data_IF_183105662316
#
_entry.id   IF_183105662316
#
_cell.length_a   1.000
_cell.length_b   1.000
_cell.length_c   1.000
_cell.angle_alpha   90.00
_cell.angle_beta   90.00
_cell.angle_gamma   90.00
#
_symmetry.space_group_name_H-M   'P 1'
#
loop_
_entity.id
_entity.type
_entity.pdbx_description
1 polymer ?
#
# COMPACT_ATOMS: atom_id res chain seq x y z
N UNK A 1 6.10 -46.75 1.99
CA UNK A 1 6.91 -45.61 1.49
C UNK A 1 7.98 -44.72 2.90
N UNK A 2 9.05 -44.63 2.95
CA UNK A 2 9.45 -44.31 4.34
C UNK A 2 9.32 -42.57 4.41
N UNK A 3 8.98 -42.32 5.61
CA UNK A 3 8.18 -40.92 5.72
C UNK A 3 9.69 -40.17 5.70
N UNK A 4 10.59 -40.32 5.93
CA UNK A 4 11.75 -39.38 5.57
C UNK A 4 11.75 -38.54 3.73
N UNK A 5 11.33 -39.96 2.58
CA UNK A 5 10.98 -40.01 1.50
C UNK A 5 10.10 -38.64 1.24
N UNK A 6 8.62 -39.02 2.07
CA UNK A 6 8.46 -38.16 2.24
C UNK A 6 8.48 -36.40 2.46
N UNK A 7 9.03 -36.48 3.37
CA UNK A 7 9.55 -35.34 3.69
C UNK A 7 10.65 -34.36 2.63
N UNK A 8 11.41 -35.54 2.14
CA UNK A 8 12.63 -34.85 1.02
C UNK A 8 11.25 -34.35 -0.05
N UNK A 9 10.25 -34.96 -0.56
CA UNK A 9 9.24 -34.73 -1.44
C UNK A 9 8.44 -33.17 -1.23
N UNK A 10 8.39 -33.03 0.05
CA UNK A 10 7.64 -32.30 0.41
C UNK A 10 8.93 -31.06 0.37
N UNK A 11 10.04 -30.94 0.27
CA UNK A 11 11.23 -30.41 0.44
C UNK A 11 11.29 -29.40 -0.81
N UNK A 12 11.10 -30.66 -1.59
CA UNK A 12 11.88 -30.66 -3.29
C UNK A 12 10.58 -29.66 -3.59
N UNK A 13 9.29 -29.80 -3.56
CA UNK A 13 8.35 -29.06 -4.25
C UNK A 13 8.20 -27.40 -3.37
N UNK A 14 8.41 -27.39 -2.26
CA UNK A 14 9.04 -26.35 -1.01
C UNK A 14 7.52 -25.95 -0.40
N UNK A 15 6.89 -27.54 -0.01
CA UNK A 15 6.04 -27.14 1.22
C UNK A 15 5.99 -27.26 2.36
N UNK A 16 6.64 -26.74 2.95
CA UNK A 16 7.41 -26.37 4.04
C UNK A 16 6.59 -26.02 4.95
N UNK A 17 5.15 -25.86 4.63
CA UNK A 17 3.86 -25.55 5.75
C UNK A 17 3.52 -27.29 6.11
N UNK A 18 3.48 -27.56 5.26
CA UNK A 18 2.88 -29.48 5.05
C UNK A 18 4.14 -30.15 5.73
N UNK A 19 5.25 -29.78 5.56
CA UNK A 19 6.49 -30.58 6.26
C UNK A 19 6.66 -30.50 7.43
N UNK A 20 6.63 -29.14 8.09
CA UNK A 20 6.17 -28.71 9.71
C UNK A 20 4.83 -29.42 10.10
N UNK A 21 3.93 -29.53 9.67
CA UNK A 21 2.73 -30.24 9.51
C UNK A 21 2.51 -31.68 10.24
N UNK A 22 3.32 -32.21 9.35
CA UNK A 22 3.60 -33.85 8.97
C UNK A 22 4.73 -34.09 9.99
N UNK A 23 5.33 -33.39 10.37
CA UNK A 23 6.38 -33.94 11.18
C UNK A 23 5.76 -33.74 12.75
N UNK A 24 4.43 -32.59 13.27
CA UNK A 24 3.81 -32.09 14.07
C UNK A 24 2.47 -33.56 14.37
N UNK A 25 2.27 -33.87 13.06
CA UNK A 25 1.09 -35.01 13.24
C UNK A 25 1.70 -36.33 13.71
N UNK A 26 2.93 -36.58 13.77
CA UNK A 26 3.87 -37.71 13.64
C UNK A 26 4.06 -37.81 15.01
N UNK A 27 4.22 -37.00 15.77
CA UNK A 27 4.72 -36.49 17.68
C UNK A 27 3.71 -36.29 18.27
N UNK A 28 2.41 -36.09 17.84
CA UNK A 28 1.11 -35.75 18.61
C UNK A 28 0.37 -36.87 18.29
N UNK A 29 -0.06 -37.85 19.58
CA UNK A 29 -1.26 -38.56 19.54
C UNK A 29 -2.58 -38.50 19.48
N UNK A 30 -3.00 -36.83 19.14
CA UNK A 30 -4.06 -36.62 19.35
C UNK A 30 -5.08 -36.56 17.58
N UNK A 31 -3.60 -36.67 16.86
CA UNK A 31 -4.14 -36.67 15.61
C UNK A 31 -3.92 -38.04 15.01
N UNK A 32 -4.26 -39.66 15.90
CA UNK A 32 -4.10 -40.66 15.38
C UNK A 32 -5.84 -40.75 15.40
N UNK A 33 -6.30 -40.32 16.08
CA UNK A 33 -8.16 -40.30 15.95
C UNK A 33 -8.41 -39.55 14.80
N UNK A 34 -7.91 -38.88 13.71
CA UNK A 34 -8.30 -38.21 12.38
C UNK A 34 -8.13 -39.49 11.55
N UNK A 35 -9.15 -39.01 10.88
CA UNK A 35 -9.42 -39.91 9.39
C UNK A 35 -7.76 -39.29 8.23
N UNK A 36 -7.67 -40.27 7.39
CA UNK A 36 -6.54 -39.61 6.37
C UNK A 36 -6.84 -38.53 5.79
N UNK A 37 -7.83 -38.25 4.93
CA UNK A 37 -8.70 -36.89 4.87
C UNK A 37 -8.19 -35.59 5.73
N UNK A 38 -9.07 -35.81 6.48
CA UNK A 38 -8.64 -34.66 8.34
C UNK A 38 -7.12 -34.63 8.12
N UNK A 39 -6.18 -35.32 7.95
CA UNK A 39 -4.83 -35.13 8.26
C UNK A 39 -4.01 -34.63 7.31
N UNK A 40 -4.77 -34.92 6.16
CA UNK A 40 -4.21 -34.18 4.84
C UNK A 40 -4.45 -33.25 4.73
N UNK A 41 -6.27 -32.59 4.94
CA UNK A 41 -6.72 -31.47 5.04
C UNK A 41 -6.35 -30.45 5.78
N UNK A 42 -5.70 -30.14 6.77
CA UNK A 42 -4.70 -29.75 8.15
C UNK A 42 -3.36 -29.08 7.46
N UNK A 43 -2.73 -30.66 6.79
CA UNK A 43 -1.33 -30.11 5.95
C UNK A 43 -1.82 -29.10 5.00
N UNK A 44 -2.81 -29.13 4.06
CA UNK A 44 -3.35 -28.66 3.26
C UNK A 44 -3.49 -26.98 3.34
N UNK A 45 -4.34 -27.02 4.32
CA UNK A 45 -4.48 -25.99 5.13
C UNK A 45 -3.33 -25.00 5.75
N UNK A 46 -2.48 -25.84 6.46
CA UNK A 46 -1.34 -25.21 6.84
C UNK A 46 -0.61 -24.91 5.70
N UNK A 47 -0.11 -25.49 4.57
CA UNK A 47 0.66 -24.58 3.49
C UNK A 47 0.02 -23.35 2.83
N UNK A 48 -1.19 -23.55 2.70
CA UNK A 48 -1.62 -22.54 2.38
C UNK A 48 -2.22 -21.02 3.06
N UNK A 49 -2.33 -21.14 4.46
CA UNK A 49 -1.64 -20.31 5.55
C UNK A 49 -0.58 -19.60 5.06
N UNK A 50 0.80 -20.57 5.28
CA UNK A 50 1.31 -20.02 5.30
C UNK A 50 1.96 -19.72 3.75
N UNK A 51 1.59 -19.92 2.66
CA UNK A 51 2.16 -19.16 1.16
C UNK A 51 1.22 -17.71 1.62
N UNK A 52 0.08 -17.86 2.01
CA UNK A 52 -0.97 -16.42 1.89
C UNK A 52 -0.19 -15.55 2.98
N UNK A 53 0.42 -15.98 4.25
CA UNK A 53 1.16 -15.01 5.39
C UNK A 53 2.24 -14.56 4.02
N UNK A 54 3.28 -15.58 3.82
CA UNK A 54 4.63 -14.98 3.71
C UNK A 54 4.17 -14.36 1.81
N UNK A 55 2.88 -14.08 1.32
CA UNK A 55 2.69 -13.56 0.09
C UNK A 55 2.58 -12.41 0.47
N UNK A 56 1.73 -11.63 2.17
CA UNK A 56 1.53 -10.66 2.31
C UNK A 56 2.47 -10.14 2.79
N UNK A 57 3.25 -10.89 3.68
CA UNK A 57 4.64 -10.42 3.76
C UNK A 57 5.53 -9.80 2.94
N UNK A 58 5.43 -10.32 1.92
CA UNK A 58 6.33 -10.27 0.70
C UNK A 58 5.93 -8.62 0.39
N UNK A 59 4.57 -8.21 0.50
CA UNK A 59 4.04 -7.41 -0.45
C UNK A 59 4.23 -5.96 0.41
N UNK A 60 3.71 -6.32 2.14
CA UNK A 60 4.23 -5.51 3.02
C UNK A 60 5.65 -4.80 2.61
N UNK A 61 6.58 -5.85 2.82
CA UNK A 61 8.03 -5.18 2.62
C UNK A 61 8.61 -4.20 1.29
N UNK A 62 8.17 -5.30 0.16
CA UNK A 62 7.77 -4.51 -0.95
C UNK A 62 7.59 -2.82 -0.85
N UNK A 63 6.27 -2.63 -0.35
CA UNK A 63 5.65 -1.27 -0.24
C UNK A 63 6.50 0.19 0.79
N UNK A 64 7.28 -0.86 1.55
CA UNK A 64 8.09 0.50 2.31
C UNK A 64 7.20 1.64 3.08
N UNK A 65 6.50 0.98 3.17
CA UNK A 65 5.30 2.20 4.42
C UNK A 65 6.14 2.76 5.44
N UNK A 66 6.21 4.23 5.30
CA UNK A 66 6.56 4.68 6.62
C UNK A 66 6.15 4.69 7.58
N UNK A 67 4.98 3.72 7.59
CA UNK A 67 4.45 3.62 9.34
C UNK A 67 3.84 2.45 9.35
N UNK A 68 4.30 1.72 10.18
CA UNK A 68 3.19 0.18 10.68
C UNK A 68 1.98 0.89 11.44
N UNK A 69 1.00 0.88 9.78
CA UNK A 69 -0.29 1.18 10.11
C UNK A 69 -1.46 0.65 10.01
N UNK A 70 -2.49 0.33 10.73
CA UNK A 70 -3.53 -0.49 10.91
C UNK A 70 -5.03 0.35 10.40
N UNK A 71 -5.92 -0.37 10.01
CA UNK A 71 -6.97 0.31 9.67
C UNK A 71 -8.11 0.38 10.77
N UNK A 72 -7.26 -0.87 11.41
CA UNK A 72 -8.23 -1.05 13.21
C UNK A 72 -7.77 -0.15 13.63
N UNK A 73 -6.74 0.20 13.97
CA UNK A 73 -6.18 1.20 14.64
C UNK A 73 -6.24 2.93 14.39
N UNK A 74 -7.21 3.31 13.34
CA UNK A 74 -7.29 4.35 12.82
C UNK A 74 -8.65 5.28 13.76
N UNK A 75 -7.77 6.44 14.61
CA UNK A 75 -8.53 7.00 15.48
C UNK A 75 -9.65 7.86 15.19
N UNK A 76 -11.06 7.10 15.14
CA UNK A 76 -12.13 8.26 15.15
C UNK A 76 -13.00 9.49 16.09
N UNK A 77 -12.10 9.01 17.17
CA UNK A 77 -12.40 10.51 18.30
C UNK A 77 -12.59 11.83 18.58
N UNK A 78 -11.88 12.37 17.62
CA UNK A 78 -11.37 13.83 17.39
C UNK A 78 -12.85 14.12 16.09
N UNK A 79 -13.08 15.93 16.22
CA UNK A 79 -13.56 16.33 14.91
C UNK A 79 -13.05 16.50 13.72
N UNK A 80 -12.15 15.11 13.35
CA UNK A 80 -11.36 15.50 12.18
C UNK A 80 -12.09 15.00 10.82
N UNK A 81 -13.37 15.29 11.10
CA UNK A 81 -13.77 15.00 9.41
C UNK A 81 -13.74 13.72 8.79
N UNK A 82 -13.72 12.70 9.53
CA UNK A 82 -13.17 10.90 9.02
C UNK A 82 -14.49 10.68 10.11
N UNK A 83 -15.40 9.97 8.74
CA UNK A 83 -16.44 9.66 8.64
C UNK A 83 -15.75 7.41 8.80
N UNK A 84 -15.91 6.83 9.72
CA UNK A 84 -15.69 5.00 9.97
C UNK A 84 -16.47 4.56 8.87
N UNK A 85 -17.43 4.77 8.88
CA UNK A 85 -18.27 4.29 7.41
C UNK A 85 -17.50 4.15 6.16
N UNK A 86 -16.81 5.44 5.48
CA UNK A 86 -15.94 6.20 5.14
C UNK A 86 -14.71 4.92 4.57
N UNK A 87 -14.10 5.38 5.89
CA UNK A 87 -12.58 4.52 5.61
C UNK A 87 -12.95 3.19 5.33
N UNK A 88 -14.07 2.43 6.34
CA UNK A 88 -14.00 0.93 5.99
C UNK A 88 -14.83 0.68 4.79
N UNK A 89 -15.20 1.34 4.21
CA UNK A 89 -15.73 1.31 2.54
C UNK A 89 -14.09 1.33 1.49
N UNK A 90 -13.30 2.33 1.82
CA UNK A 90 -12.20 2.39 1.28
C UNK A 90 -11.18 1.23 1.61
N UNK A 91 -11.32 0.32 2.99
CA UNK A 91 -10.28 -0.33 3.27
C UNK A 91 -11.17 -1.87 2.16
N UNK A 92 -12.21 -1.60 2.08
CA UNK A 92 -12.70 -3.01 1.03
C UNK A 92 -11.47 -3.16 -0.29
N UNK A 93 -10.66 -1.58 -0.80
CA UNK A 93 -9.97 -1.31 -1.93
C UNK A 93 -10.85 -1.85 -3.14
N UNK A 94 -12.24 -1.15 -3.47
CA UNK A 94 -13.15 -1.35 -4.39
C UNK A 94 -12.58 0.02 -5.37
N UNK A 95 -12.11 0.89 -4.80
CA UNK A 95 -11.33 1.92 -5.23
C UNK A 95 -9.72 1.44 -6.28
N UNK A 96 -9.59 0.66 -5.72
CA UNK A 96 -8.43 -0.20 -6.66
C UNK A 96 -8.49 -1.19 -7.90
N UNK A 97 -10.01 -1.77 -7.78
CA UNK A 97 -10.61 -2.04 -8.44
C UNK A 97 -10.84 -1.65 -9.75
N UNK A 98 -11.21 -0.54 -9.59
CA UNK A 98 -12.05 0.11 -10.64
C UNK A 98 -11.04 1.28 -10.97
N UNK A 99 -9.56 1.49 -10.77
CA UNK A 99 -9.10 2.28 -11.05
C UNK A 99 -8.79 3.50 -10.76
N UNK A 100 -9.45 3.72 -9.68
CA UNK A 100 -10.10 5.67 -8.91
C UNK A 100 -8.94 5.69 -7.98
N UNK A 101 -8.83 7.01 -7.54
CA UNK A 101 -7.80 7.93 -7.13
C UNK A 101 -8.74 7.69 -5.42
N UNK A 102 -7.47 8.20 -4.66
CA UNK A 102 -7.69 8.81 -3.65
C UNK A 102 -6.95 9.49 -3.01
N UNK A 103 -7.72 11.00 -2.33
CA UNK A 103 -6.92 12.25 -2.24
C UNK A 103 -7.33 12.76 -0.51
N UNK A 104 -6.08 12.94 0.15
CA UNK A 104 -6.19 12.64 1.28
C UNK A 104 -5.60 14.43 2.18
N UNK A 105 -6.38 15.16 2.42
CA UNK A 105 -6.07 16.51 2.50
C UNK A 105 -6.14 16.80 3.90
N UNK A 106 -5.46 17.61 4.41
CA UNK A 106 -5.64 18.23 6.13
C UNK A 106 -4.41 18.86 5.99
N UNK A 107 -4.78 19.89 7.72
CA UNK A 107 -3.58 20.32 8.37
C UNK A 107 -2.19 19.54 8.65
N UNK A 108 -0.93 19.92 9.04
CA UNK A 108 0.07 18.92 9.45
C UNK A 108 0.14 18.21 10.80
N UNK A 109 0.15 17.14 10.88
CA UNK A 109 -0.12 16.13 12.21
C UNK A 109 -1.41 15.77 12.30
N UNK A 110 -2.57 16.05 11.29
CA UNK A 110 -3.83 15.49 11.25
C UNK A 110 -3.93 14.05 10.64
N UNK A 111 -2.90 13.45 10.29
CA UNK A 111 -2.74 11.90 10.38
C UNK A 111 -2.97 11.26 9.15
N UNK A 112 -2.77 12.38 7.78
CA UNK A 112 -2.62 11.76 6.35
C UNK A 112 -1.75 10.82 5.92
N UNK A 113 -0.58 10.84 6.35
CA UNK A 113 0.29 9.67 6.10
C UNK A 113 0.32 8.36 6.90
N UNK A 114 -0.37 8.28 8.30
CA UNK A 114 -1.02 7.02 8.81
C UNK A 114 -2.04 6.69 8.01
N UNK A 115 -3.43 7.19 7.72
CA UNK A 115 -4.07 6.92 7.02
C UNK A 115 -3.81 6.45 5.18
N UNK A 116 -2.96 6.79 4.76
CA UNK A 116 -2.37 6.40 3.69
C UNK A 116 -1.88 5.16 3.52
N UNK A 117 -0.93 4.82 4.60
CA UNK A 117 -0.12 3.91 4.92
C UNK A 117 -0.89 2.74 5.63
N UNK A 118 -2.18 3.08 6.25
CA UNK A 118 -3.36 2.35 6.83
C UNK A 118 -4.09 1.24 5.58
N UNK A 119 -4.80 1.88 4.63
CA UNK A 119 -5.32 1.93 3.60
C UNK A 119 -4.04 0.69 2.50
N UNK A 120 -3.23 1.46 2.27
CA UNK A 120 -1.91 0.68 1.75
C UNK A 120 -1.47 -0.88 2.18
N UNK A 121 -1.54 -1.09 4.04
CA UNK A 121 -1.10 -1.91 4.69
C UNK A 121 -2.73 -2.68 4.10
N UNK A 122 -3.67 -2.66 4.27
CA UNK A 122 -4.71 -2.92 3.63
C UNK A 122 -5.07 -3.38 2.30
N UNK A 123 -4.28 -2.74 1.44
CA UNK A 123 -4.58 -2.84 0.32
C UNK A 123 -3.57 -4.11 0.30
N UNK A 124 -2.58 -4.49 0.84
CA UNK A 124 -1.17 -5.47 0.61
C UNK A 124 -1.99 -6.65 1.13
N UNK A 125 -2.51 -6.95 2.24
CA UNK A 125 -3.47 -8.02 2.53
C UNK A 125 -4.57 -8.42 1.45
N UNK A 126 -5.39 -7.67 1.11
CA UNK A 126 -5.73 -7.95 -0.32
C UNK A 126 -5.41 -8.39 -1.45
N UNK A 127 -3.73 -8.16 -1.34
CA UNK A 127 -2.97 -8.72 -2.39
C UNK A 127 -2.53 -7.79 -3.29
N UNK A 128 -2.86 -6.73 -3.23
CA UNK A 128 -2.64 -5.40 -4.05
C UNK A 128 -0.78 -4.78 -3.85
N UNK A 129 0.20 -5.14 -4.93
CA UNK A 129 1.53 -4.15 -4.97
C UNK A 129 1.27 -3.09 -4.67
N UNK A 130 1.51 -2.10 -3.73
CA UNK A 130 1.26 -0.85 -3.03
C UNK A 130 2.78 -0.48 -3.29
N UNK A 131 2.98 0.97 -3.34
CA UNK A 131 4.61 1.66 -3.19
C UNK A 131 4.21 2.81 -2.67
N UNK A 132 4.67 2.70 -1.45
CA UNK A 132 5.02 4.20 -0.85
C UNK A 132 6.32 5.05 -1.57
N UNK A 133 6.24 6.38 -1.54
CA UNK A 133 6.39 7.17 -1.94
C UNK A 133 6.55 8.39 -1.37
N UNK A 134 7.60 9.56 -0.90
CA UNK A 134 8.04 10.35 -0.02
C UNK A 134 8.07 11.54 -1.50
N UNK A 135 7.14 12.48 -1.96
CA UNK A 135 7.49 12.90 -3.02
C UNK A 135 8.52 13.98 -3.51
N UNK A 136 8.64 14.67 -2.30
CA UNK A 136 10.19 15.94 -2.61
C UNK A 136 11.44 14.45 -2.46
N UNK A 137 11.82 13.63 -2.36
CA UNK A 137 12.85 12.45 -2.07
C UNK A 137 12.76 11.80 -3.34
N UNK A 138 10.85 11.42 -4.26
CA UNK A 138 11.00 10.74 -5.46
C UNK A 138 11.46 11.59 -6.38
N UNK A 139 10.95 13.41 -6.47
CA UNK A 139 11.57 13.87 -7.49
C UNK A 139 13.11 13.85 -7.63
N UNK A 140 13.64 13.89 -6.53
CA UNK A 140 14.89 13.97 -6.56
C UNK A 140 15.63 12.70 -7.45
N UNK A 141 15.27 11.68 -7.01
CA UNK A 141 15.24 10.15 -7.23
C UNK A 141 15.36 10.05 -8.99
N UNK A 142 13.94 10.71 -9.57
CA UNK A 142 13.75 10.96 -10.43
C UNK A 142 14.93 11.76 -12.04
N UNK A 143 15.31 13.35 -11.19
CA UNK A 143 16.35 13.82 -11.62
C UNK A 143 17.74 12.75 -11.55
N UNK A 144 18.20 12.51 -10.77
CA UNK A 144 19.21 11.07 -10.70
C UNK A 144 19.11 9.71 -11.91
N UNK A 145 18.02 9.79 -11.90
CA UNK A 145 17.31 8.34 -13.02
C UNK A 145 17.93 8.81 -14.12
N UNK A 146 17.56 10.15 -14.42
CA UNK A 146 17.80 10.60 -15.92
C UNK A 146 19.47 10.59 -16.14
N UNK A 147 20.39 11.16 -15.02
CA UNK A 147 21.57 11.20 -15.51
C UNK A 147 21.85 10.06 -14.68
N UNK A 148 22.04 8.85 -14.74
CA UNK A 148 22.43 7.80 -14.38
C UNK A 148 21.86 6.57 -16.03
N UNK A 149 20.49 7.25 -16.51
CA UNK A 149 20.23 6.35 -17.60
C UNK A 149 19.44 5.27 -16.89
N UNK A 150 18.72 5.44 -15.57
CA UNK A 150 18.03 4.37 -14.83
C UNK A 150 16.43 4.59 -15.02
N UNK A 151 16.50 5.99 -15.68
CA UNK A 151 14.55 6.33 -15.24
C UNK A 151 13.88 5.37 -16.00
N UNK A 152 13.78 4.81 -17.38
CA UNK A 152 13.07 3.46 -18.01
C UNK A 152 12.60 2.32 -16.90
N UNK A 153 13.91 2.19 -16.23
CA UNK A 153 13.77 0.86 -15.14
C UNK A 153 13.08 1.58 -13.96
N UNK A 154 12.86 2.56 -13.50
CA UNK A 154 12.17 3.56 -12.52
C UNK A 154 10.62 3.23 -12.68
N UNK A 155 10.35 3.58 -14.21
CA UNK A 155 9.22 3.48 -14.40
C UNK A 155 8.40 2.69 -14.82
N UNK A 156 9.05 1.36 -15.42
CA UNK A 156 8.39 0.11 -15.36
C UNK A 156 8.69 -0.76 -13.93
N UNK A 157 9.42 -0.25 -13.48
CA UNK A 157 8.90 -0.74 -11.72
C UNK A 157 7.33 -0.29 -11.52
N UNK A 158 7.55 0.88 -11.25
CA UNK A 158 6.34 1.84 -10.49
C UNK A 158 5.20 1.07 -11.81
N UNK A 159 5.12 1.07 -12.88
CA UNK A 159 4.02 0.29 -13.47
C UNK A 159 3.17 -0.66 -12.86
N UNK A 160 3.96 -1.53 -12.05
CA UNK A 160 3.80 -3.10 -11.62
C UNK A 160 3.20 -2.70 -10.71
N UNK A 161 3.15 -1.61 -9.77
CA UNK A 161 2.35 -1.27 -8.42
C UNK A 161 0.91 -0.81 -8.97
N UNK A 162 0.19 -1.73 -8.30
CA UNK A 162 -1.65 -1.37 -8.44
C UNK A 162 -1.73 0.08 -7.36
N UNK A 163 -1.62 0.39 -6.53
CA UNK A 163 -1.60 1.27 -5.39
C UNK A 163 0.11 2.21 -5.62
N UNK A 164 0.08 3.40 -5.78
CA UNK A 164 0.89 4.22 -5.76
C UNK A 164 0.78 5.59 -4.69
N UNK A 165 1.25 5.68 -3.60
CA UNK A 165 1.39 6.40 -2.50
C UNK A 165 2.57 8.02 -2.57
N UNK A 166 1.78 8.77 -3.29
CA UNK A 166 2.40 9.89 -2.98
C UNK A 166 1.97 10.31 -1.76
N UNK A 167 3.22 10.79 -1.21
CA UNK A 167 3.20 11.32 0.20
C UNK A 167 3.26 12.87 0.37
N UNK A 168 3.00 13.98 0.84
CA UNK A 168 3.64 15.05 1.03
C UNK A 168 3.66 15.78 -0.07
N UNK A 169 2.82 15.71 -0.82
CA UNK A 169 2.30 16.42 -2.09
C UNK A 169 1.85 17.87 -1.96
N UNK A 170 2.65 19.27 -3.10
CA UNK A 170 2.67 20.15 -2.29
C UNK A 170 3.62 21.07 -1.35
N UNK A 171 4.70 20.28 -1.30
CA UNK A 171 5.42 21.03 -0.07
C UNK A 171 6.63 21.09 -0.69
N UNK A 172 7.25 21.05 -1.80
CA UNK A 172 8.61 21.28 -2.45
C UNK A 172 8.38 22.06 -4.07
N UNK A 173 8.91 22.96 -4.15
CA UNK A 173 8.83 23.59 -5.42
C UNK A 173 9.00 22.21 -5.93
N UNK A 174 8.28 22.61 -7.57
CA UNK A 174 8.59 21.45 -8.56
C UNK A 174 9.02 22.02 -9.76
N UNK A 175 10.20 21.60 -10.38
CA UNK A 175 10.59 22.09 -11.67
C UNK A 175 10.17 21.86 -12.38
N UNK A 176 10.09 22.75 -13.84
CA UNK A 176 9.95 21.80 -14.88
C UNK A 176 9.91 20.94 -15.54
N UNK A 177 11.01 20.23 -15.37
CA UNK A 177 11.22 18.50 -15.58
C UNK A 177 10.57 17.77 -14.73
N UNK A 178 11.00 18.05 -13.49
CA UNK A 178 9.86 17.01 -12.41
C UNK A 178 8.43 17.18 -12.54
N UNK A 179 8.37 17.95 -12.92
CA UNK A 179 6.41 18.55 -13.45
C UNK A 179 6.05 17.69 -14.39
N UNK A 180 7.02 17.81 -15.22
CA UNK A 180 7.14 16.81 -16.39
C UNK A 180 7.14 15.07 -16.42
N UNK A 181 7.86 14.95 -15.40
CA UNK A 181 8.14 13.40 -15.12
C UNK A 181 6.86 12.95 -13.99
N UNK A 182 6.32 14.00 -13.53
CA UNK A 182 5.02 13.94 -12.92
C UNK A 182 3.86 13.49 -13.43
N UNK A 183 4.06 14.57 -14.79
CA UNK A 183 2.54 14.46 -15.65
C UNK A 183 2.57 13.14 -16.33
N UNK A 184 4.02 12.70 -16.80
CA UNK A 184 4.35 10.75 -16.90
C UNK A 184 3.30 9.52 -16.60
N UNK A 185 4.13 10.04 -14.83
CA UNK A 185 3.97 8.90 -14.21
C UNK A 185 2.60 8.80 -14.08
N UNK A 186 1.78 10.08 -13.76
CA UNK A 186 0.27 10.61 -13.44
C UNK A 186 -0.70 9.40 -14.88
N UNK A 187 -0.23 10.41 -15.99
CA UNK A 187 -0.56 9.72 -17.32
C UNK A 187 -0.74 7.95 -17.57
N UNK A 188 0.86 7.52 -17.13
CA UNK A 188 0.63 6.15 -17.60
C UNK A 188 -0.12 5.33 -16.21
N UNK A 189 -0.85 5.90 -14.98
CA UNK A 189 -1.86 5.25 -14.48
C UNK A 189 -2.78 5.68 -14.30
N UNK A 190 -3.15 6.61 -15.24
CA UNK A 190 -4.79 6.81 -15.45
C UNK A 190 -5.56 5.84 -16.07
N UNK A 191 -6.47 5.40 -15.55
CA UNK A 191 -7.76 4.39 -15.51
C UNK A 191 -7.04 3.16 -15.75
N UNK A 192 -5.70 2.97 -15.29
CA UNK A 192 -5.13 1.90 -15.22
C UNK A 192 -4.83 1.31 -13.91
N UNK A 193 -4.24 2.31 -13.37
CA UNK A 193 -3.63 1.96 -11.40
C UNK A 193 -4.19 3.30 -10.68
N UNK A 194 -4.28 3.01 -9.20
CA UNK A 194 -4.91 3.60 -8.12
C UNK A 194 -4.02 4.69 -7.75
N UNK A 195 -3.54 5.46 -7.67
CA UNK A 195 -2.88 6.82 -7.08
C UNK A 195 -3.36 7.20 -5.52
N UNK A 196 -2.66 7.32 -4.38
CA UNK A 196 -3.55 7.70 -3.25
C UNK A 196 -2.53 9.12 -2.56
N UNK A 197 -2.58 10.47 -2.68
CA UNK A 197 -2.00 11.43 -3.29
C UNK A 197 -2.55 12.01 -1.43
N UNK A 198 -1.49 12.74 -0.17
CA UNK A 198 -1.27 12.92 0.52
C UNK A 198 -1.04 14.38 0.26
N UNK A 199 -1.97 15.66 1.37
CA UNK A 199 -1.48 16.91 1.17
C UNK A 199 -1.89 17.57 2.06
N UNK A 200 -0.70 18.93 2.59
CA UNK A 200 -1.02 19.76 3.23
C UNK A 200 -2.17 20.85 3.11
N UNK A 201 -2.06 20.79 1.55
CA UNK A 201 -2.74 21.73 1.04
C UNK A 201 -4.05 21.73 0.51
N UNK A 202 -5.25 22.11 0.45
CA UNK A 202 -6.81 21.76 -0.35
C UNK A 202 -6.30 21.43 -1.98
N UNK A 203 -7.01 20.65 -2.42
CA UNK A 203 -6.87 20.56 -3.77
C UNK A 203 -6.44 21.47 -4.79
N UNK A 204 -7.91 22.57 -4.32
CA UNK A 204 -8.09 23.98 -5.26
C UNK A 204 -6.87 24.73 -5.35
N UNK A 205 -5.40 24.63 -4.29
CA UNK A 205 -4.20 24.79 -4.48
C UNK A 205 -3.04 24.16 -5.70
N UNK A 206 -3.55 23.12 -5.67
CA UNK A 206 -2.48 22.16 -6.58
C UNK A 206 -2.27 22.66 -7.88
N UNK A 207 -3.30 23.00 -8.44
CA UNK A 207 -3.05 23.65 -9.89
C UNK A 207 -1.97 25.54 -9.56
N UNK A 208 -1.71 25.38 -8.60
CA UNK A 208 -1.18 27.28 -8.49
C UNK A 208 0.21 26.41 -7.94
N UNK A 209 0.27 25.22 -7.14
CA UNK A 209 1.41 24.73 -6.63
C UNK A 209 2.06 24.15 -7.88
N UNK A 210 1.68 23.56 -8.96
CA UNK A 210 2.66 22.83 -10.41
C UNK A 210 3.29 23.73 -10.81
N UNK A 211 1.99 24.63 -11.58
CA UNK A 211 2.12 25.50 -11.81
C UNK A 211 2.66 25.63 -13.46
N UNK A 212 2.76 26.48 -14.65
CA UNK A 212 2.66 25.88 -15.85
C UNK A 212 0.56 25.52 -16.09
N UNK A 213 0.28 26.56 -16.34
CA UNK A 213 -1.04 26.21 -16.43
C UNK A 213 -1.71 24.78 -17.33
N UNK A 214 -1.17 24.45 -18.45
CA UNK A 214 -1.46 23.43 -19.68
C UNK A 214 -1.46 22.12 -19.10
N UNK A 215 0.02 21.71 -18.04
CA UNK A 215 0.23 20.24 -17.29
C UNK A 215 -0.12 20.74 -16.13
N UNK A 216 -0.49 21.40 -15.63
CA UNK A 216 -1.14 21.47 -14.08
C UNK A 216 -2.91 21.22 -14.52
N UNK A 217 -3.31 21.49 -15.25
CA UNK A 217 -5.01 21.19 -15.61
C UNK A 217 -4.38 19.71 -16.11
N UNK A 218 -3.96 18.95 -16.97
CA UNK A 218 -3.99 17.77 -17.73
C UNK A 218 -3.02 16.57 -16.12
N UNK A 219 -2.78 17.35 -15.16
CA UNK A 219 -2.46 16.52 -14.59
C UNK A 219 -4.09 16.35 -13.22
N UNK A 220 -4.23 17.00 -13.09
CA UNK A 220 -5.08 17.51 -12.03
C UNK A 220 -6.62 16.82 -12.44
N UNK A 221 -6.85 16.91 -13.79
CA UNK A 221 -8.01 16.53 -13.96
C UNK A 221 -8.05 14.82 -14.61
N UNK A 222 -6.64 14.24 -14.88
CA UNK A 222 -6.52 12.73 -13.80
C UNK A 222 -6.46 12.51 -12.79
N UNK A 223 -5.71 13.25 -11.88
CA UNK A 223 -5.55 12.89 -10.66
C UNK A 223 -7.21 13.06 -9.83
N UNK A 224 -7.92 13.84 -9.95
CA UNK A 224 -9.07 14.20 -9.61
C UNK A 224 -10.65 14.19 -10.37
N UNK A 225 -11.01 13.88 -11.57
CA UNK A 225 -11.96 13.35 -12.13
C UNK A 225 -12.85 12.25 -11.49
N UNK A 226 -12.04 10.77 -11.17
CA UNK A 226 -12.17 9.85 -10.46
C UNK A 226 -11.60 9.75 -9.21
N UNK A 227 -12.16 10.53 -8.24
CA UNK A 227 -11.22 10.34 -7.42
C UNK A 227 -12.13 10.13 -5.55
N UNK A 228 -12.22 9.35 -5.11
CA UNK A 228 -12.53 9.52 -3.91
C UNK A 228 -11.24 10.80 -2.71
N UNK A 229 -12.14 11.43 -2.05
CA UNK A 229 -11.91 12.79 -1.34
C UNK A 229 -11.69 12.30 0.53
N UNK A 230 -10.83 12.97 0.85
CA UNK A 230 -10.73 12.61 2.64
C UNK A 230 -10.66 14.00 3.04
N UNK A 231 -10.92 14.77 3.98
CA UNK A 231 -10.47 15.78 4.20
C UNK A 231 -10.50 16.12 6.17
N UNK A 232 -9.12 15.71 6.10
CA UNK A 232 -8.82 15.99 7.57
C UNK A 232 -8.58 17.08 7.83
N UNK A 233 -9.41 17.40 9.32
CA UNK A 233 -9.55 18.21 10.09
C UNK A 233 -8.96 18.16 11.92
N UNK A 234 -8.81 19.33 12.58
CA UNK A 234 -8.34 18.54 13.61
C UNK A 234 -6.81 19.46 14.31
N UNK A 235 -6.44 18.61 14.93
CA UNK A 235 -5.12 19.02 15.93
C UNK A 235 -4.06 18.22 15.70
N UNK A 236 -2.86 18.50 15.79
CA UNK A 236 -1.68 17.31 15.17
C UNK A 236 -1.93 15.88 15.98
N UNK A 237 -2.24 14.63 16.26
CA UNK A 237 -2.05 13.84 16.83
C UNK A 237 -1.01 13.07 17.23
N UNK A 238 0.20 13.88 16.89
CA UNK A 238 1.46 13.89 17.18
C UNK A 238 2.28 14.05 19.02
N UNK A 239 1.23 15.34 19.27
CA UNK A 239 0.84 16.05 20.69
C UNK A 239 0.31 14.78 21.44
N UNK A 240 -0.56 13.89 21.00
CA UNK A 240 -1.08 13.24 22.26
C UNK A 240 -0.27 11.68 22.61
N UNK A 241 0.32 11.65 22.11
CA UNK A 241 1.27 10.01 22.26
C UNK A 241 2.27 10.97 23.61
N UNK A 242 2.73 11.82 22.87
CA UNK A 242 3.77 12.50 24.06
C UNK A 242 2.92 12.74 25.58
N UNK A 243 1.79 12.81 25.54
CA UNK A 243 1.20 13.01 26.60
C UNK A 243 0.82 11.63 27.60
N UNK A 244 1.22 10.81 26.86
CA UNK A 244 0.84 9.43 27.18
C UNK A 244 1.17 8.51 27.31
N UNK A 245 2.67 8.91 27.48
CA UNK A 245 3.97 8.22 27.78
C UNK A 245 4.83 8.85 29.00
#
# INVERSE_FOLDING_TARGET
MNNESVLEQMRQLKMTGMQEGFREQQSQPKHADLSFEERLSLLLDREILRRDNNRVQSLQRRAKLRQSAAIEDVCYKNKRGLEKAKVMALAKCDFVRHHQNLLITGPTGCGKTYLSCAIGNQACRLGYKVRYLLLTRFLEEMSISHADGSYAKLMTQLHKDDVLILDDFGLTAINAAQRHDLFNLIEDRYQLKSTIITSQFPVAKWHEYLGEPTIADAILDRISENAHRIELNGESMRKKEIASS
#
